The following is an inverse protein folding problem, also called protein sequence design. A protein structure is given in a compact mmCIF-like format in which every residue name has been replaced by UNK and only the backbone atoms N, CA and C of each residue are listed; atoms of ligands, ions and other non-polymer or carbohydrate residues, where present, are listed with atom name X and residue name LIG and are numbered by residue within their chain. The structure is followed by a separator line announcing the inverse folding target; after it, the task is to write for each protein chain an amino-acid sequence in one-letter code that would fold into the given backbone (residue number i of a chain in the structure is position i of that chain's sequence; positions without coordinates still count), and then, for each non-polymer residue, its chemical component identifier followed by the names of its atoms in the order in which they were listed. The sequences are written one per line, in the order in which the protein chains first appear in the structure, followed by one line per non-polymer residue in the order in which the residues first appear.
data_IF_363004742833
#
_entry.id   IF_363004742833
#
_cell.length_a   1.000
_cell.length_b   1.000
_cell.length_c   1.000
_cell.angle_alpha   90.00
_cell.angle_beta   90.00
_cell.angle_gamma   90.00
#
_symmetry.space_group_name_H-M   'P 1'
#
loop_
_entity.id
_entity.type
_entity.pdbx_description
1 polymer ?
#
# COMPACT_ATOMS: atom_id res chain seq x y z
N UNK A 1 13.27 -8.46 -7.03
CA UNK A 1 12.62 -8.87 -7.72
C UNK A 1 11.34 -8.45 -7.68
N UNK A 2 9.80 -8.86 -8.55
CA UNK A 2 8.13 -8.36 -8.12
C UNK A 2 7.71 -9.33 -8.14
N UNK A 3 6.46 -10.24 -7.53
CA UNK A 3 5.85 -11.15 -7.05
C UNK A 3 5.06 -11.79 -8.27
N UNK A 4 4.62 -10.59 -8.76
CA UNK A 4 4.46 -10.90 -10.46
C UNK A 4 5.23 -11.37 -11.36
N UNK A 5 6.56 -11.42 -11.25
CA UNK A 5 7.55 -12.09 -12.40
C UNK A 5 7.82 -13.58 -12.50
N UNK A 6 7.91 -13.78 -13.70
CA UNK A 6 8.53 -15.12 -14.28
C UNK A 6 9.38 -15.34 -13.05
N UNK A 7 10.83 -14.99 -13.01
CA UNK A 7 11.79 -15.22 -12.34
C UNK A 7 11.19 -15.41 -10.80
N UNK A 8 10.27 -14.77 -9.95
CA UNK A 8 9.84 -14.75 -8.70
C UNK A 8 9.30 -15.90 -8.48
N UNK A 9 7.92 -16.10 -9.31
CA UNK A 9 6.98 -17.25 -9.54
C UNK A 9 7.29 -18.79 -9.84
N UNK A 10 8.44 -18.87 -10.86
CA UNK A 10 9.35 -20.38 -11.32
C UNK A 10 10.48 -20.23 -10.74
N UNK A 11 11.15 -19.71 -10.32
CA UNK A 11 12.90 -19.97 -9.76
C UNK A 11 12.79 -19.68 -8.21
N UNK A 12 12.26 -18.37 -7.68
CA UNK A 12 13.17 -17.97 -6.63
C UNK A 12 11.75 -18.39 -5.39
N UNK A 13 10.49 -18.32 -5.53
CA UNK A 13 9.54 -19.30 -4.62
C UNK A 13 9.84 -20.78 -4.55
N UNK A 14 9.57 -21.64 -5.50
CA UNK A 14 9.72 -22.71 -5.17
C UNK A 14 11.05 -23.09 -4.66
N UNK A 15 12.39 -22.81 -5.15
CA UNK A 15 13.55 -22.86 -4.60
C UNK A 15 13.62 -22.68 -2.53
N UNK A 16 13.57 -21.11 -2.74
CA UNK A 16 13.07 -20.88 -1.70
C UNK A 16 11.82 -21.82 -0.42
N UNK A 17 10.77 -22.01 -0.78
CA UNK A 17 9.57 -22.64 0.09
C UNK A 17 9.99 -24.15 0.04
N UNK A 18 10.93 -24.60 -0.90
CA UNK A 18 11.72 -26.19 -0.65
C UNK A 18 12.70 -26.20 0.32
N UNK A 19 13.69 -24.91 0.35
CA UNK A 19 14.59 -25.31 1.23
C UNK A 19 13.81 -24.49 2.91
N UNK A 20 12.85 -23.89 2.86
CA UNK A 20 12.04 -23.31 3.88
C UNK A 20 11.44 -24.90 4.86
N UNK A 21 10.91 -25.74 3.98
CA UNK A 21 10.00 -26.83 4.38
C UNK A 21 10.85 -28.31 4.41
N UNK A 22 12.09 -27.82 4.28
CA UNK A 22 13.10 -29.14 4.60
C UNK A 22 14.09 -28.77 5.59
N UNK A 23 14.23 -27.61 6.36
CA UNK A 23 14.79 -27.59 6.73
C UNK A 23 13.99 -27.42 8.84
N UNK A 24 14.67 -27.71 10.05
CA UNK A 24 14.10 -27.76 11.19
C UNK A 24 13.75 -26.82 11.44
N UNK A 25 12.42 -26.95 12.80
CA UNK A 25 12.26 -25.29 12.93
C UNK A 25 12.79 -24.39 13.30
N UNK A 26 13.91 -24.70 13.83
CA UNK A 26 15.02 -23.59 14.93
C UNK A 26 15.62 -22.84 13.44
N UNK A 27 15.64 -23.73 12.20
CA UNK A 27 16.23 -23.24 11.26
C UNK A 27 15.35 -22.28 10.10
N UNK A 28 14.47 -22.20 10.35
CA UNK A 28 13.29 -21.29 9.34
C UNK A 28 13.61 -20.01 9.81
N UNK A 29 14.06 -19.54 10.32
CA UNK A 29 14.15 -17.91 10.99
C UNK A 29 15.66 -17.60 9.89
N UNK A 30 16.15 -18.68 10.38
CA UNK A 30 17.75 -18.51 9.36
C UNK A 30 17.57 -18.41 7.42
N UNK A 31 16.82 -19.38 6.86
CA UNK A 31 16.12 -19.24 6.04
C UNK A 31 15.45 -18.35 4.88
N UNK A 32 14.44 -17.55 6.16
CA UNK A 32 13.78 -16.96 5.99
C UNK A 32 14.47 -15.68 5.86
N UNK A 33 15.07 -15.77 6.71
CA UNK A 33 16.03 -14.31 6.74
C UNK A 33 17.16 -14.01 5.31
N UNK A 34 17.84 -15.31 4.58
CA UNK A 34 18.83 -15.35 4.52
C UNK A 34 17.39 -15.27 2.43
N UNK A 35 16.61 -16.09 2.54
CA UNK A 35 16.12 -15.41 1.55
C UNK A 35 15.56 -14.28 1.49
N UNK A 36 15.29 -13.69 2.05
CA UNK A 36 14.99 -11.83 1.92
C UNK A 36 15.71 -11.12 1.49
N UNK A 37 16.85 -11.98 2.30
CA UNK A 37 18.41 -10.68 1.52
C UNK A 37 18.65 -10.98 0.35
N UNK A 38 18.20 -12.16 -0.18
CA UNK A 38 18.72 -12.58 -1.68
C UNK A 38 17.16 -12.07 -2.34
N UNK A 39 16.14 -11.73 -1.97
CA UNK A 39 15.30 -11.19 -2.91
C UNK A 39 15.65 -10.09 -2.76
N UNK A 40 16.04 -9.45 -1.91
CA UNK A 40 16.24 -7.86 -1.64
C UNK A 40 17.60 -7.43 -2.44
N UNK A 41 18.72 -7.61 -2.50
CA UNK A 41 19.90 -7.85 -3.23
C UNK A 41 19.71 -8.06 -4.64
N UNK A 42 18.92 -8.88 -5.28
CA UNK A 42 18.34 -8.93 -6.58
C UNK A 42 17.94 -7.91 -7.38
N UNK A 43 17.40 -6.70 -6.65
CA UNK A 43 16.46 -5.61 -6.76
C UNK A 43 17.50 -4.44 -6.62
N UNK A 44 18.35 -4.61 -5.15
CA UNK A 44 19.00 -3.63 -4.72
C UNK A 44 20.26 -3.82 -4.11
N UNK A 45 20.99 -4.22 -4.60
CA UNK A 45 22.45 -5.22 -4.44
C UNK A 45 23.48 -3.91 -4.09
N UNK A 46 23.29 -2.34 -4.15
CA UNK A 46 24.00 -1.99 -3.01
C UNK A 46 22.82 -1.34 -1.94
N UNK A 47 21.90 -1.09 -1.60
CA UNK A 47 20.82 -0.84 -0.53
C UNK A 47 20.27 -1.44 0.14
N UNK A 48 21.03 -3.08 0.31
CA UNK A 48 21.15 -4.02 1.17
C UNK A 48 22.07 -3.58 2.43
N UNK A 49 23.08 -3.06 2.21
CA UNK A 49 23.95 -3.00 2.90
C UNK A 49 23.30 -1.43 4.28
N UNK A 50 22.35 -0.38 3.51
CA UNK A 50 21.19 0.45 4.03
C UNK A 50 20.81 0.01 4.80
N UNK A 51 19.85 -1.41 4.15
CA UNK A 51 18.29 -2.06 5.07
C UNK A 51 19.14 -2.80 6.18
N UNK A 52 20.26 -3.28 6.48
CA UNK A 52 20.83 -3.75 7.25
C UNK A 52 21.64 -2.91 8.64
N UNK A 53 22.24 -1.28 7.61
CA UNK A 53 22.49 -1.06 9.11
C UNK A 53 20.94 -0.64 9.53
N UNK A 54 20.16 0.29 9.09
CA UNK A 54 19.24 0.47 9.63
C UNK A 54 18.51 -0.29 10.63
N UNK A 55 18.48 -1.85 10.20
CA UNK A 55 18.28 -3.35 11.44
C UNK A 55 19.06 -3.15 12.33
N UNK A 56 20.53 -3.57 12.42
CA UNK A 56 21.18 -3.15 13.81
C UNK A 56 20.96 -2.20 13.97
N UNK A 57 20.91 -1.05 13.92
CA UNK A 57 20.98 0.39 14.78
C UNK A 57 19.77 0.52 15.49
N UNK A 58 18.46 0.08 14.57
CA UNK A 58 17.32 -0.33 15.36
C UNK A 58 17.34 -1.13 16.54
N UNK A 59 17.94 -2.33 16.14
CA UNK A 59 17.60 -3.41 17.63
C UNK A 59 19.38 -2.77 18.50
N UNK A 60 19.89 -2.12 18.58
CA UNK A 60 20.83 -1.47 19.04
C UNK A 60 20.05 -0.49 20.12
N UNK A 61 19.33 0.00 19.52
CA UNK A 61 18.34 1.38 20.36
C UNK A 61 17.46 0.95 20.93
N UNK A 62 16.85 -0.27 20.64
CA UNK A 62 15.73 -1.12 21.24
C UNK A 62 16.68 -1.50 22.61
N UNK A 63 17.49 -2.12 22.70
CA UNK A 63 18.34 -2.64 23.24
C UNK A 63 18.57 -1.55 24.86
N UNK A 64 19.33 -0.69 24.29
CA UNK A 64 19.58 0.61 24.98
C UNK A 64 18.15 1.46 25.87
N UNK A 65 17.14 1.60 24.69
CA UNK A 65 15.85 2.46 25.10
C UNK A 65 15.20 1.40 26.28
N UNK A 66 15.24 -0.03 26.21
CA UNK A 66 15.17 -0.85 27.57
C UNK A 66 15.94 -0.46 28.65
N UNK A 67 17.07 -1.19 28.23
CA UNK A 67 17.52 -0.87 29.24
C UNK A 67 17.86 0.29 30.45
N UNK A 68 17.65 1.40 29.89
CA UNK A 68 17.66 2.67 30.66
C UNK A 68 16.54 3.03 30.62
N UNK A 69 15.31 2.34 30.57
CA UNK A 69 13.88 2.93 30.90
C UNK A 69 13.84 3.40 32.19
N UNK A 70 13.40 4.06 32.22
CA UNK A 70 12.74 5.78 33.34
C UNK A 70 13.77 6.26 33.37
N UNK A 71 14.48 6.56 32.68
CA UNK A 71 16.26 7.88 32.55
C UNK A 71 15.86 8.30 31.48
N UNK A 72 16.68 9.96 31.72
CA UNK A 72 16.46 10.03 30.66
C UNK A 72 17.34 10.22 29.71
N UNK A 73 18.07 9.07 29.51
CA UNK A 73 19.21 8.31 28.43
C UNK A 73 17.54 7.28 27.91
N UNK A 74 17.12 6.96 27.71
CA UNK A 74 16.41 6.63 27.48
C UNK A 74 15.28 7.02 25.91
N UNK A 75 14.92 8.46 26.47
CA UNK A 75 14.49 9.57 25.32
C UNK A 75 15.25 10.06 24.88
N UNK A 76 16.67 9.84 25.10
CA UNK A 76 17.96 10.60 24.21
C UNK A 76 18.00 9.72 22.95
N UNK A 77 17.86 8.25 23.07
CA UNK A 77 18.38 6.74 22.62
C UNK A 77 17.18 6.72 21.54
N UNK A 78 15.77 7.08 21.80
CA UNK A 78 14.85 7.24 21.28
C UNK A 78 14.82 7.88 20.17
N UNK A 79 15.10 9.37 20.23
CA UNK A 79 15.32 10.65 19.51
C UNK A 79 16.38 10.56 19.00
N UNK A 80 17.47 10.04 18.95
CA UNK A 80 18.60 9.71 17.87
C UNK A 80 18.08 8.47 17.40
N UNK A 81 17.45 7.78 17.58
CA UNK A 81 17.06 6.37 16.41
C UNK A 81 16.06 6.66 15.47
N UNK A 82 14.72 7.87 15.81
CA UNK A 82 14.11 8.54 15.31
C UNK A 82 14.45 9.78 13.98
N UNK A 83 15.59 10.07 15.15
CA UNK A 83 16.75 11.12 13.73
C UNK A 83 17.35 10.80 12.71
N UNK A 84 18.21 9.72 12.99
CA UNK A 84 18.46 8.58 11.94
C UNK A 84 17.95 8.06 11.14
N UNK A 85 16.62 7.12 11.70
CA UNK A 85 15.77 7.41 10.16
C UNK A 85 14.72 7.75 9.58
N UNK A 86 14.93 9.14 10.06
CA UNK A 86 14.00 10.51 9.34
C UNK A 86 15.32 11.03 8.48
N UNK A 87 16.72 10.92 8.83
CA UNK A 87 17.54 11.38 8.30
C UNK A 87 17.88 10.71 7.17
N UNK A 88 17.77 9.47 7.29
CA UNK A 88 18.43 8.53 6.25
C UNK A 88 16.88 8.38 5.27
N UNK A 89 15.71 8.65 5.82
CA UNK A 89 14.43 8.51 4.85
C UNK A 89 14.62 9.72 3.87
N UNK A 90 14.90 10.85 4.73
CA UNK A 90 15.20 12.74 4.24
C UNK A 90 15.90 12.53 3.10
N UNK A 91 17.25 11.96 3.43
CA UNK A 91 18.22 12.09 2.40
C UNK A 91 17.70 11.53 1.12
N UNK A 92 17.57 10.15 1.05
CA UNK A 92 17.50 9.86 -0.12
C UNK A 92 16.14 9.82 -0.76
N UNK A 93 15.06 10.72 -0.14
CA UNK A 93 13.72 10.43 -0.73
C UNK A 93 13.56 11.96 -1.72
N UNK A 94 13.97 13.09 0.01
CA UNK A 94 13.63 14.45 0.06
C UNK A 94 14.76 15.43 -0.81
N UNK A 95 15.92 14.83 -0.85
CA UNK A 95 17.41 15.54 -1.28
C UNK A 95 17.27 16.28 -2.52
N UNK A 96 16.95 15.28 -3.73
CA UNK A 96 16.66 16.45 -4.72
C UNK A 96 15.51 16.89 -4.91
N UNK A 97 14.48 16.83 -4.79
CA UNK A 97 13.09 18.02 -4.34
C UNK A 97 13.59 19.20 -3.70
N UNK A 98 14.34 19.05 -2.74
CA UNK A 98 15.00 20.67 -1.92
C UNK A 98 15.64 21.29 -2.46
N UNK A 99 16.37 20.57 -3.28
CA UNK A 99 17.51 20.81 -4.09
C UNK A 99 17.39 21.94 -5.11
N UNK A 100 15.98 20.90 -5.90
CA UNK A 100 15.44 21.59 -6.88
C UNK A 100 14.63 22.93 -6.37
N UNK A 101 13.79 22.84 -5.13
CA UNK A 101 12.77 24.05 -4.89
C UNK A 101 14.30 24.88 -4.66
N UNK A 102 14.90 25.29 -4.03
CA UNK A 102 16.32 25.82 -3.42
C UNK A 102 16.49 26.30 -5.32
N UNK A 103 16.49 25.89 -5.93
CA UNK A 103 16.94 26.19 -6.87
C UNK A 103 15.97 27.26 -8.23
N UNK A 104 15.10 26.54 -7.70
CA UNK A 104 13.74 27.35 -8.52
C UNK A 104 13.93 29.04 -8.27
N UNK A 105 13.45 28.74 -6.53
CA UNK A 105 12.93 29.94 -5.98
C UNK A 105 14.41 30.77 -5.70
N UNK A 106 15.48 30.68 -5.80
CA UNK A 106 16.82 31.44 -5.75
C UNK A 106 17.22 31.72 -6.83
N UNK A 107 17.07 30.86 -7.95
CA UNK A 107 17.76 31.10 -9.02
C UNK A 107 19.13 30.79 -9.02
N UNK A 108 19.48 29.48 -8.18
CA UNK A 108 20.43 29.44 -7.97
C UNK A 108 20.31 27.58 -8.86
N UNK A 109 21.82 26.59 -9.37
CA UNK A 109 21.99 25.86 -10.02
C UNK A 109 23.00 25.08 -9.64
N UNK A 110 22.13 24.41 -8.14
CA UNK A 110 23.11 23.19 -7.09
C UNK A 110 22.84 22.31 -7.72
N UNK A 111 23.79 21.18 -8.27
CA UNK A 111 23.27 19.94 -9.03
C UNK A 111 22.67 19.03 -8.22
N UNK A 112 21.60 18.69 -8.68
CA UNK A 112 20.91 16.94 -8.17
C UNK A 112 21.67 16.10 -7.93
N UNK A 113 21.92 15.15 -6.89
CA UNK A 113 22.36 14.15 -6.37
C UNK A 113 21.69 13.06 -7.29
N UNK A 114 20.33 12.65 -7.71
CA UNK A 114 20.23 11.55 -8.90
C UNK A 114 20.46 10.76 -8.10
N UNK A 115 20.11 10.37 -6.64
CA UNK A 115 20.30 9.27 -6.23
C UNK A 115 18.51 8.50 -6.55
N UNK A 116 19.19 7.04 -6.89
CA UNK A 116 17.51 6.42 -6.57
C UNK A 116 17.41 5.69 -5.07
N UNK A 117 16.03 5.86 -5.41
CA UNK A 117 15.03 5.45 -4.08
C UNK A 117 15.55 3.84 -3.58
N UNK A 118 15.77 3.84 -2.13
CA UNK A 118 15.82 2.52 -2.09
C UNK A 118 14.63 1.70 -1.85
N UNK A 119 13.94 0.54 -2.49
CA UNK A 119 12.71 0.34 -2.39
C UNK A 119 12.61 -0.18 -1.40
N UNK A 120 11.26 0.31 -0.54
CA UNK A 120 10.90 -0.40 0.24
C UNK A 120 11.23 0.55 1.35
N UNK A 121 12.28 1.75 1.59
CA UNK A 121 12.45 2.69 2.71
C UNK A 121 11.77 3.49 3.86
N UNK A 122 10.38 3.60 2.97
CA UNK A 122 9.94 4.26 3.76
C UNK A 122 8.53 3.34 4.51
N UNK A 123 8.54 2.12 4.25
CA UNK A 123 7.95 0.80 4.67
C UNK A 123 8.91 0.17 6.12
N UNK A 124 10.06 -0.61 5.52
CA UNK A 124 11.20 -0.64 6.96
C UNK A 124 11.68 0.25 7.51
N UNK A 125 11.23 1.58 7.51
CA UNK A 125 11.52 3.19 8.37
C UNK A 125 10.27 2.99 9.44
N UNK A 126 9.34 2.99 8.85
CA UNK A 126 8.06 3.11 9.83
C UNK A 126 8.11 1.68 10.65
N UNK A 127 8.21 0.71 10.08
CA UNK A 127 8.53 -0.56 10.58
C UNK A 127 9.53 -0.22 11.82
N UNK A 128 10.90 -0.39 11.92
CA UNK A 128 11.59 0.30 13.15
C UNK A 128 11.20 1.07 13.91
N UNK A 129 10.77 2.27 13.15
CA UNK A 129 10.54 3.53 14.16
C UNK A 129 9.60 3.08 15.29
N UNK A 130 8.51 2.64 14.69
CA UNK A 130 7.37 1.62 15.32
C UNK A 130 8.07 0.92 16.74
N UNK A 131 8.55 0.25 15.73
CA UNK A 131 8.99 -1.13 17.30
C UNK A 131 10.35 -0.05 18.57
N UNK A 132 10.93 0.52 18.48
CA UNK A 132 11.61 1.39 18.67
C UNK A 132 10.66 2.50 19.91
N UNK A 133 9.80 2.90 19.25
CA UNK A 133 8.43 3.71 20.02
C UNK A 133 7.98 2.72 21.20
N UNK A 134 7.43 1.93 21.07
CA UNK A 134 6.90 0.55 21.54
C UNK A 134 7.05 -0.12 22.39
N UNK A 135 9.14 0.17 22.32
CA UNK A 135 9.77 -0.53 23.25
C UNK A 135 9.81 0.55 24.28
N UNK A 136 9.97 1.86 23.68
CA UNK A 136 10.00 2.98 24.92
C UNK A 136 8.44 3.14 25.45
N UNK A 137 7.55 3.12 25.03
CA UNK A 137 6.04 3.03 25.76
C UNK A 137 6.36 1.63 26.89
N UNK A 138 6.92 0.70 26.51
CA UNK A 138 6.97 -0.37 27.41
C UNK A 138 5.11 -1.44 26.83
N UNK A 139 5.17 -1.04 25.43
CA UNK A 139 4.03 -1.70 24.69
C UNK A 139 4.91 -3.32 24.43
N UNK A 140 6.05 -3.30 23.87
CA UNK A 140 7.03 -4.19 23.72
C UNK A 140 8.21 -4.60 24.39
N UNK A 141 8.67 -5.51 24.41
CA UNK A 141 10.41 -5.90 25.26
C UNK A 141 11.15 -5.80 23.63
N UNK A 142 12.41 -5.22 24.71
CA UNK A 142 13.25 -4.95 23.12
C UNK A 142 13.79 -6.92 22.99
N UNK A 143 13.77 -7.15 21.58
CA UNK A 143 13.87 -8.43 21.13
C UNK A 143 15.95 -8.63 21.36
N UNK A 144 16.12 -9.90 22.19
CA UNK A 144 17.59 -10.06 22.33
C UNK A 144 17.96 -11.11 21.32
N UNK A 145 17.31 -11.41 20.42
CA UNK A 145 17.83 -11.79 19.12
C UNK A 145 17.41 -11.49 17.45
N UNK A 146 18.96 -10.93 17.67
CA UNK A 146 19.53 -9.94 16.23
C UNK A 146 18.76 -10.79 14.83
N UNK A 147 19.08 -12.43 15.07
CA UNK A 147 18.29 -12.88 13.56
C UNK A 147 16.99 -13.01 13.56
N UNK A 148 16.46 -12.89 14.49
CA UNK A 148 14.89 -12.68 15.06
C UNK A 148 13.77 -11.09 14.65
N UNK A 149 14.96 -10.39 14.57
CA UNK A 149 14.97 -8.64 14.64
C UNK A 149 15.25 -8.63 13.08
N UNK A 150 16.23 -9.10 12.54
CA UNK A 150 16.16 -8.80 11.00
C UNK A 150 15.38 -9.67 10.40
N UNK A 151 14.61 -10.62 10.94
CA UNK A 151 13.40 -11.71 10.09
C UNK A 151 12.28 -10.61 10.18
N UNK A 152 11.98 -9.85 11.30
CA UNK A 152 10.92 -8.89 11.76
C UNK A 152 11.10 -8.11 10.08
N UNK A 153 12.49 -7.38 10.11
CA UNK A 153 12.53 -5.82 9.13
C UNK A 153 12.95 -6.24 7.59
N UNK A 154 13.31 -7.76 7.34
CA UNK A 154 13.87 -7.71 6.10
C UNK A 154 12.67 -8.48 5.37
N UNK A 155 11.90 -9.65 6.25
CA UNK A 155 10.86 -10.52 5.52
C UNK A 155 9.90 -9.88 4.30
N UNK A 156 11.01 -10.78 3.56
CA UNK A 156 10.58 -10.32 2.02
C UNK A 156 9.08 -10.48 1.33
N UNK A 157 7.97 -11.17 1.90
CA UNK A 157 6.53 -10.73 1.34
C UNK A 157 5.77 -9.50 1.73
N UNK A 158 6.28 -9.05 3.01
CA UNK A 158 6.11 -7.57 2.99
C UNK A 158 6.91 -6.21 2.92
N UNK A 159 7.96 -6.99 2.52
CA UNK A 159 9.00 -5.86 2.80
C UNK A 159 9.16 -4.61 1.96
N UNK A 160 8.44 -4.71 1.16
CA UNK A 160 8.55 -3.58 -0.61
C UNK A 160 6.89 -2.79 0.00
N UNK A 161 5.87 -3.31 -0.64
CA UNK A 161 4.29 -3.08 0.09
C UNK A 161 3.63 -3.96 0.56
N UNK A 162 3.99 -4.45 1.25
CA UNK A 162 2.83 -5.18 2.58
C UNK A 162 2.32 -4.33 3.43
N UNK A 163 0.95 -4.58 4.49
CA UNK A 163 0.94 -4.40 5.32
C UNK A 163 2.18 -3.65 6.05
N UNK A 164 2.33 -2.43 6.55
CA UNK A 164 2.86 -2.03 7.56
C UNK A 164 2.49 -2.93 9.38
N UNK A 165 3.91 -4.15 9.51
CA UNK A 165 3.57 -4.30 10.42
C UNK A 165 4.09 -3.93 11.95
N UNK A 166 3.48 -4.07 12.83
CA UNK A 166 4.00 -3.28 14.64
C UNK A 166 4.67 -4.95 15.00
N UNK A 167 5.73 -4.85 15.52
CA UNK A 167 6.74 -5.70 16.43
C UNK A 167 5.77 -6.81 17.15
N UNK A 168 4.64 -6.39 17.79
CA UNK A 168 4.14 -7.04 19.23
C UNK A 168 2.90 -7.99 17.65
N UNK A 169 3.04 -7.38 16.92
CA UNK A 169 1.75 -8.39 16.12
C UNK A 169 2.31 -10.18 15.10
N UNK A 170 3.55 -9.88 15.32
CA UNK A 170 4.73 -11.00 14.84
C UNK A 170 5.55 -11.75 15.83
N UNK A 171 5.54 -10.85 16.80
CA UNK A 171 6.70 -11.45 18.21
C UNK A 171 6.48 -13.05 18.47
N UNK A 172 5.33 -13.05 18.53
CA UNK A 172 5.45 -15.09 19.11
C UNK A 172 5.57 -15.78 17.84
N UNK A 173 5.10 -15.27 16.46
CA UNK A 173 5.52 -16.31 15.21
C UNK A 173 7.31 -16.34 15.02
N UNK A 174 7.59 -15.38 15.56
CA UNK A 174 9.65 -15.37 15.12
C UNK A 174 10.50 -15.96 16.10
N UNK A 175 8.76 -16.68 17.46
CA UNK A 175 10.01 -17.26 18.38
C UNK A 175 9.37 -18.89 18.36
N UNK A 176 7.62 -19.06 17.95
CA UNK A 176 7.48 -20.65 17.40
C UNK A 176 6.23 -20.25 16.88
N UNK A 177 6.56 -20.48 15.60
CA UNK A 177 5.27 -20.72 14.29
C UNK A 177 4.93 -21.99 13.57
N UNK A 178 3.81 -22.36 13.54
CA UNK A 178 3.41 -24.08 12.84
C UNK A 178 2.43 -23.31 11.86
N UNK A 179 2.63 -24.62 10.50
CA UNK A 179 2.47 -24.12 9.77
C UNK A 179 1.14 -25.39 9.42
N UNK A 180 0.07 -25.45 9.11
CA UNK A 180 -0.80 -26.66 8.62
C UNK A 180 -1.11 -26.64 7.14
N UNK A 181 -2.08 -27.27 6.77
CA UNK A 181 -2.10 -27.77 5.82
C UNK A 181 -3.26 -26.89 5.17
N UNK A 182 -4.37 -26.27 6.27
CA UNK A 182 -5.16 -24.98 5.91
C UNK A 182 -4.66 -23.85 5.64
N UNK A 183 -3.73 -23.66 6.11
CA UNK A 183 -3.23 -22.21 6.48
C UNK A 183 -2.19 -22.37 4.96
N UNK A 184 -1.67 -23.28 4.51
CA UNK A 184 -1.08 -23.58 3.21
C UNK A 184 -2.08 -23.49 2.21
N UNK A 185 -3.14 -23.90 2.11
CA UNK A 185 -4.18 -23.43 1.12
C UNK A 185 -4.55 -22.83 1.12
N UNK A 186 -5.25 -21.88 2.36
CA UNK A 186 -5.73 -20.46 2.44
C UNK A 186 -4.62 -19.04 1.54
N UNK A 187 -2.91 -19.33 2.35
CA UNK A 187 -2.05 -18.42 2.01
C UNK A 187 -1.90 -18.84 0.24
N UNK A 188 -2.11 -19.97 0.02
CA UNK A 188 -1.86 -19.96 -1.96
C UNK A 188 -3.52 -19.53 -2.35
N UNK A 189 -4.61 -19.84 -2.08
CA UNK A 189 -5.16 -19.01 -2.62
C UNK A 189 -5.53 -17.67 -2.59
N UNK A 190 -5.00 -17.39 -1.28
CA UNK A 190 -5.03 -15.68 -1.67
C UNK A 190 -3.71 -15.25 -2.15
N UNK A 191 -2.72 -15.74 -2.21
CA UNK A 191 -1.71 -15.41 -2.90
C UNK A 191 -1.84 -15.44 -4.77
N UNK A 192 -2.50 -16.02 -4.89
CA UNK A 192 -3.42 -16.89 -6.77
C UNK A 192 -4.21 -15.34 -6.59
N UNK A 193 -4.91 -15.27 -5.59
CA UNK A 193 -6.23 -14.12 -5.45
C UNK A 193 -5.73 -12.52 -6.28
N UNK A 194 -4.26 -12.47 -5.17
CA UNK A 194 -3.37 -11.37 -5.36
C UNK A 194 -3.05 -11.26 -6.53
N UNK A 195 -2.24 -12.75 -7.21
CA UNK A 195 -1.47 -11.99 -8.44
C UNK A 195 -2.58 -12.03 -9.55
N UNK A 196 -3.80 -12.69 -9.47
CA UNK A 196 -5.10 -12.36 -10.79
C UNK A 196 -5.20 -11.08 -10.73
N UNK A 197 -5.56 -10.51 -9.47
CA UNK A 197 -5.66 -8.43 -9.59
C UNK A 197 -4.70 -7.87 -9.90
N UNK A 198 -3.30 -7.98 -9.70
CA UNK A 198 -2.13 -7.55 -10.24
C UNK A 198 -2.34 -7.46 -12.02
N UNK A 199 -2.27 -8.85 -12.18
CA UNK A 199 -1.82 -9.47 -13.78
C UNK A 199 -3.17 -9.09 -14.43
N UNK A 200 -4.62 -9.17 -13.87
CA UNK A 200 -5.59 -9.30 -15.26
C UNK A 200 -6.24 -7.78 -14.80
N UNK A 201 -6.40 -7.10 -13.87
CA UNK A 201 -7.30 -6.07 -13.57
C UNK A 201 -6.20 -5.25 -13.70
N UNK A 202 -4.94 -4.93 -12.82
CA UNK A 202 -4.48 -3.79 -12.15
C UNK A 202 -3.77 -3.07 -13.94
N UNK A 203 -2.58 -4.29 -14.28
CA UNK A 203 -2.01 -3.98 -15.67
C UNK A 203 -3.00 -3.53 -16.56
N UNK A 204 -4.04 -3.94 -17.14
CA UNK A 204 -4.74 -4.10 -18.01
C UNK A 204 -5.50 -2.51 -18.23
N UNK A 205 -5.36 -2.51 -16.62
CA UNK A 205 -6.65 -0.65 -16.15
C UNK A 205 -5.47 -0.03 -16.92
N UNK A 206 -4.11 -0.23 -15.83
CA UNK A 206 -2.69 0.90 -16.50
C UNK A 206 -2.52 1.16 -17.80
N UNK A 207 -2.66 0.27 -18.88
CA UNK A 207 -2.99 0.33 -19.99
C UNK A 207 -4.11 1.53 -20.65
N UNK A 208 -5.21 0.59 -20.25
CA UNK A 208 -6.25 2.01 -20.41
C UNK A 208 -5.57 3.56 -20.01
N UNK A 209 -5.07 3.42 -19.17
CA UNK A 209 -4.96 5.07 -18.03
C UNK A 209 -3.78 5.50 -19.13
N UNK A 210 -2.87 4.48 -19.36
CA UNK A 210 -1.66 5.26 -20.14
C UNK A 210 -2.27 5.75 -21.77
N UNK A 211 -2.92 4.69 -22.16
CA UNK A 211 -3.60 5.18 -23.80
C UNK A 211 -3.93 6.74 -23.68
N UNK A 212 -4.77 6.95 -22.61
CA UNK A 212 -5.97 7.95 -22.62
C UNK A 212 -4.67 9.13 -22.13
N UNK A 213 -3.83 8.84 -21.11
CA UNK A 213 -2.89 10.20 -21.13
C UNK A 213 -1.70 10.49 -22.00
N UNK A 214 -1.21 9.92 -22.50
CA UNK A 214 -0.74 9.93 -24.13
C UNK A 214 -1.19 10.71 -25.02
N UNK A 215 -2.65 10.61 -24.90
CA UNK A 215 -3.17 11.28 -26.31
C UNK A 215 -3.05 12.94 -26.08
N UNK A 216 -3.04 13.41 -24.55
CA UNK A 216 -2.98 14.89 -23.81
C UNK A 216 -4.41 15.60 -23.46
N UNK A 217 -4.55 16.26 -22.34
CA UNK A 217 -5.47 16.89 -22.16
C UNK A 217 -6.30 18.15 -23.41
N UNK A 218 -5.78 18.77 -24.52
CA UNK A 218 -6.57 18.97 -25.40
C UNK A 218 -7.48 18.16 -26.19
N UNK A 219 -7.09 16.69 -25.70
CA UNK A 219 -7.81 15.69 -27.17
C UNK A 219 -8.83 15.10 -25.89
N UNK A 220 -9.18 14.91 -25.12
CA UNK A 220 -9.62 14.75 -23.98
C UNK A 220 -11.01 15.07 -23.57
N UNK A 221 -12.13 14.21 -24.35
CA UNK A 221 -13.26 15.18 -23.61
C UNK A 221 -13.21 14.66 -22.59
N UNK A 222 -14.78 15.26 -21.56
CA UNK A 222 -15.24 14.80 -20.62
C UNK A 222 -15.46 13.51 -20.17
N UNK A 223 -15.91 12.89 -21.17
CA UNK A 223 -16.36 11.36 -20.88
C UNK A 223 -14.77 10.22 -20.56
N UNK A 224 -13.35 10.63 -21.46
CA UNK A 224 -12.62 10.39 -21.48
C UNK A 224 -11.69 10.28 -20.23
N UNK A 225 -11.63 11.62 -19.62
CA UNK A 225 -11.26 12.56 -18.74
C UNK A 225 -11.50 11.53 -17.31
N UNK A 226 -12.88 11.42 -17.29
CA UNK A 226 -13.83 10.54 -16.17
C UNK A 226 -13.14 9.14 -16.11
N UNK A 227 -13.10 8.24 -17.35
CA UNK A 227 -12.85 6.94 -17.99
C UNK A 227 -11.62 7.07 -17.43
N UNK A 228 -10.31 7.82 -18.09
CA UNK A 228 -9.26 7.50 -17.33
C UNK A 228 -9.00 7.67 -15.88
N UNK A 229 -9.26 8.91 -15.11
CA UNK A 229 -9.22 8.39 -13.70
C UNK A 229 -9.79 7.45 -13.19
N UNK A 230 -11.09 6.79 -13.31
CA UNK A 230 -11.70 5.80 -13.00
C UNK A 230 -11.11 5.07 -13.42
N UNK A 231 -9.97 4.22 -14.43
CA UNK A 231 -9.38 3.40 -14.69
C UNK A 231 -7.97 3.28 -13.64
N UNK A 232 -7.62 4.64 -13.62
CA UNK A 232 -6.26 4.95 -12.56
C UNK A 232 -6.89 4.69 -11.24
N UNK A 233 -7.86 4.79 -10.76
CA UNK A 233 -8.48 4.31 -9.28
C UNK A 233 -8.41 2.74 -9.37
N UNK A 234 -9.24 2.27 -10.17
CA UNK A 234 -8.90 0.50 -10.40
C UNK A 234 -7.84 0.08 -10.49
N UNK A 235 -6.93 0.82 -10.94
CA UNK A 235 -5.52 -0.28 -11.30
C UNK A 235 -5.24 0.36 -10.11
N UNK A 236 -4.68 1.35 -8.87
CA UNK A 236 -3.90 1.36 -7.88
C UNK A 236 -4.68 0.60 -6.91
N UNK A 237 -5.88 0.99 -6.75
CA UNK A 237 -6.51 -0.48 -5.57
C UNK A 237 -6.30 -1.90 -6.03
N UNK A 238 -6.42 -2.54 -7.02
CA UNK A 238 -5.75 -3.90 -7.66
C UNK A 238 -4.70 -4.40 -7.91
N UNK A 239 -3.66 -2.94 -8.04
CA UNK A 239 -2.17 -3.36 -7.85
C UNK A 239 -1.68 -3.55 -6.28
N UNK A 240 -1.86 -2.42 -5.57
CA UNK A 240 -1.68 -2.20 -3.98
C UNK A 240 -2.49 -3.32 -3.37
N UNK A 241 -3.92 -4.09 -3.62
CA UNK A 241 -4.42 -4.77 -2.62
C UNK A 241 -4.22 -5.97 -3.42
N UNK A 242 -3.95 -6.02 -4.71
CA UNK A 242 -3.21 -7.73 -5.34
C UNK A 242 -2.23 -7.92 -4.24
N UNK A 243 -1.16 -6.97 -4.39
CA UNK A 243 0.14 -7.04 -3.59
C UNK A 243 0.04 -7.36 -2.19
N UNK A 244 -0.75 -6.49 -1.51
CA UNK A 244 -1.34 -6.88 -0.19
C UNK A 244 -1.58 -8.87 -0.12
N UNK A 245 -2.49 -9.07 -0.72
CA UNK A 245 -3.53 -10.55 -0.85
C UNK A 245 -2.14 -11.53 -1.17
N UNK A 246 -1.28 -11.08 -1.51
CA UNK A 246 0.14 -11.76 -2.22
C UNK A 246 0.82 -12.25 -0.71
N UNK A 247 1.06 -10.80 -0.15
CA UNK A 247 2.17 -10.49 1.07
C UNK A 247 1.35 -11.40 2.47
N UNK A 248 -0.20 -11.57 2.49
CA UNK A 248 -0.42 -12.19 3.42
C UNK A 248 -0.79 -13.45 3.22
N UNK A 249 -0.81 -14.14 1.68
CA UNK A 249 -0.91 -15.27 1.32
C UNK A 249 0.36 -16.04 1.75
N UNK A 250 1.37 -15.69 0.99
CA UNK A 250 2.82 -16.19 1.77
C UNK A 250 3.30 -15.60 2.96
N UNK A 251 3.01 -14.85 4.12
CA UNK A 251 2.68 -14.92 5.44
C UNK A 251 2.41 -16.06 6.01
N UNK A 252 0.56 -16.51 5.48
CA UNK A 252 0.23 -17.79 6.00
C UNK A 252 1.02 -18.99 5.42
N UNK A 253 1.39 -19.35 4.31
CA UNK A 253 2.09 -20.33 4.42
C UNK A 253 3.60 -20.36 4.96
N UNK A 254 3.93 -19.13 5.43
CA UNK A 254 5.15 -19.33 6.07
C UNK A 254 4.73 -19.26 7.75
N UNK A 255 3.14 -19.32 8.10
CA UNK A 255 3.00 -19.44 9.26
C UNK A 255 2.98 -18.64 10.47
N UNK A 256 2.58 -16.87 9.14
CA UNK A 256 2.82 -15.68 9.64
C UNK A 256 1.10 -15.04 9.32
N UNK A 257 0.47 -14.50 10.44
CA UNK A 257 -0.91 -13.68 10.17
C UNK A 257 -0.42 -12.22 10.38
N UNK A 258 -0.68 -11.71 9.20
CA UNK A 258 -0.55 -10.55 8.68
C UNK A 258 -2.39 -9.81 9.08
N UNK A 259 -2.34 -8.65 9.03
CA UNK A 259 -3.78 -8.17 9.02
C UNK A 259 -3.58 -7.14 7.41
N UNK A 260 -5.30 -7.50 7.60
CA UNK A 260 -5.67 -7.13 6.41
C UNK A 260 -5.84 -5.14 5.99
N UNK A 261 -5.41 -4.95 4.75
CA UNK A 261 -4.48 -3.41 4.34
C UNK A 261 -5.79 -3.10 3.15
N UNK A 262 -7.10 -3.67 2.89
CA UNK A 262 -7.61 -3.29 2.63
C UNK A 262 -9.69 -4.26 2.83
N UNK A 263 -10.21 -3.25 2.63
CA UNK A 263 -11.65 -3.48 3.18
C UNK A 263 -12.48 -3.02 2.03
N UNK A 264 -13.04 -3.32 0.89
CA UNK A 264 -13.49 -2.47 -0.64
C UNK A 264 -13.97 -1.26 -0.21
N UNK A 265 -12.97 -0.38 -0.43
CA UNK A 265 -13.12 0.87 -0.09
C UNK A 265 -13.55 1.93 -0.89
N UNK A 266 -13.91 1.50 -2.02
CA UNK A 266 -14.86 2.18 -2.98
C UNK A 266 -16.18 2.18 -2.70
N UNK A 267 -16.61 1.32 -1.67
CA UNK A 267 -18.03 1.45 -1.05
C UNK A 267 -18.07 2.53 0.12
N UNK A 268 -17.25 2.71 0.48
CA UNK A 268 -17.24 3.75 1.45
C UNK A 268 -18.38 5.04 1.66
N UNK A 269 -19.35 5.52 2.49
CA UNK A 269 -20.02 6.78 1.97
C UNK A 269 -19.57 7.89 3.18
N UNK A 270 -18.50 8.12 3.46
CA UNK A 270 -17.43 9.40 3.93
C UNK A 270 -16.01 8.93 3.24
N UNK A 271 -15.29 9.90 3.87
CA UNK A 271 -13.84 10.21 3.80
C UNK A 271 -13.08 9.50 4.56
N UNK A 272 -13.93 9.44 5.85
CA UNK A 272 -13.45 9.01 6.69
C UNK A 272 -13.75 7.08 6.74
N UNK A 273 -14.91 6.78 5.92
CA UNK A 273 -15.23 5.44 6.35
C UNK A 273 -13.84 4.87 4.97
N UNK A 274 -13.88 5.96 3.74
CA UNK A 274 -13.06 5.06 2.94
C UNK A 274 -11.23 5.21 3.74
N UNK A 275 -10.49 5.92 4.25
CA UNK A 275 -9.75 6.02 4.91
C UNK A 275 -9.50 4.71 5.98
N UNK A 276 -10.17 4.35 6.68
CA UNK A 276 -11.08 2.90 7.43
C UNK A 276 -10.33 1.62 6.53
N UNK A 277 -10.75 2.09 5.05
CA UNK A 277 -10.70 0.44 4.59
C UNK A 277 -10.11 0.71 3.32
N UNK A 278 -9.41 1.88 2.95
CA UNK A 278 -7.63 1.96 2.43
C UNK A 278 -6.63 1.83 3.14
N UNK A 279 -5.37 1.21 2.87
CA UNK A 279 -4.09 1.08 3.47
C UNK A 279 -4.02 1.14 5.09
N UNK A 280 -4.98 0.45 5.68
CA UNK A 280 -5.18 0.32 6.91
C UNK A 280 -4.51 0.21 8.13
N UNK A 281 -3.44 -0.48 7.34
CA UNK A 281 -2.06 -0.09 7.99
C UNK A 281 -1.10 0.87 8.13
N UNK A 282 -0.82 1.62 7.14
CA UNK A 282 -0.90 2.97 7.20
C UNK A 282 -1.60 4.01 8.14
N UNK A 283 -2.94 3.65 8.04
CA UNK A 283 -3.69 5.07 9.03
C UNK A 283 -3.47 4.49 9.77
N UNK A 284 -3.69 3.20 10.35
CA UNK A 284 -3.27 3.04 11.85
C UNK A 284 -2.36 3.42 12.47
N UNK A 285 -0.65 3.18 11.42
CA UNK A 285 0.40 3.96 12.02
C UNK A 285 0.48 5.17 12.21
N UNK A 286 -0.15 6.51 11.55
CA UNK A 286 -0.62 7.31 11.66
C UNK A 286 -1.42 8.28 12.75
N UNK A 287 -2.44 7.21 12.97
CA UNK A 287 -3.11 7.19 13.86
C UNK A 287 -2.63 6.98 15.36
N UNK A 288 -1.75 6.11 15.57
CA UNK A 288 -0.65 5.84 17.17
C UNK A 288 0.26 5.97 17.16
N UNK A 289 1.00 6.83 16.19
CA UNK A 289 2.42 7.20 16.11
C UNK A 289 2.55 8.62 16.18
N UNK A 290 1.36 9.38 15.65
CA UNK A 290 1.10 11.11 15.24
C UNK A 290 0.13 11.44 16.10
N UNK A 291 -0.98 11.11 15.38
CA UNK A 291 -2.53 11.70 16.28
C UNK A 291 -2.81 11.62 17.46
N UNK A 292 -2.19 10.27 18.12
CA UNK A 292 -2.66 10.02 19.47
C UNK A 292 -1.45 11.12 20.71
N UNK A 293 -0.10 11.01 20.15
CA UNK A 293 0.78 11.65 20.95
C UNK A 293 0.78 12.94 20.72
N UNK A 294 0.07 13.94 19.45
CA UNK A 294 -0.40 15.51 19.56
C UNK A 294 -1.32 15.71 20.50
N UNK A 295 -2.01 14.72 20.51
CA UNK A 295 -3.19 14.53 21.47
C UNK A 295 -5.13 13.88 21.18
N UNK A 296 -5.05 13.39 20.14
CA UNK A 296 -6.10 12.91 19.11
C UNK A 296 -6.64 14.08 19.09
N UNK A 297 -8.22 13.17 20.01
CA UNK A 297 -9.62 14.09 20.03
C UNK A 297 -9.68 14.38 21.51
N UNK A 298 -9.05 14.38 22.31
CA UNK A 298 -8.87 14.50 23.95
C UNK A 298 -8.43 15.86 24.46
N UNK A 299 -8.20 16.94 23.48
CA UNK A 299 -7.52 18.30 23.49
C UNK A 299 -8.57 19.35 23.19
N UNK A 300 -10.05 19.15 23.06
CA UNK A 300 -11.07 20.21 22.36
C UNK A 300 -10.98 20.07 20.72
N UNK A 301 -12.03 20.57 20.20
CA UNK A 301 -12.34 20.84 18.42
C UNK A 301 -10.75 21.07 17.64
N UNK A 302 -10.36 22.65 18.51
CA UNK A 302 -9.21 23.35 17.54
C UNK A 302 -8.05 22.29 17.33
N UNK A 303 -8.04 21.72 18.73
CA UNK A 303 -6.73 21.11 18.37
C UNK A 303 -6.56 19.38 17.84
N UNK A 304 -7.81 19.17 17.80
CA UNK A 304 -8.31 18.30 16.75
C UNK A 304 -7.64 18.30 14.99
N UNK A 305 -8.39 19.48 15.13
CA UNK A 305 -8.49 19.89 13.32
C UNK A 305 -7.02 20.05 12.55
N UNK A 306 -6.43 20.68 13.90
CA UNK A 306 -4.94 20.74 14.05
C UNK A 306 -3.95 19.42 13.65
N UNK A 307 -4.59 18.41 14.23
CA UNK A 307 -4.08 17.12 14.59
C UNK A 307 -4.22 16.03 13.42
N UNK A 308 -5.65 16.77 12.48
CA UNK A 308 -5.95 16.17 11.79
C UNK A 308 -5.19 16.78 10.13
N UNK A 309 -4.88 17.82 10.10
CA UNK A 309 -3.84 19.02 9.25
C UNK A 309 -2.47 17.93 9.16
N UNK A 310 -2.14 18.05 10.37
CA UNK A 310 -0.89 17.77 10.36
C UNK A 310 -0.46 16.26 10.08
N UNK A 311 -1.40 15.13 10.28
CA UNK A 311 -1.78 13.88 10.10
C UNK A 311 -1.58 14.00 8.65
N UNK A 312 -2.16 14.59 7.56
CA UNK A 312 -2.88 14.48 6.62
C UNK A 312 -1.49 15.44 5.82
N UNK A 313 -0.84 15.96 6.07
CA UNK A 313 0.53 16.84 5.25
C UNK A 313 1.48 16.00 6.05
N UNK A 314 1.78 15.30 6.75
CA UNK A 314 2.81 14.09 6.91
C UNK A 314 2.54 12.90 6.36
N UNK A 315 0.87 12.66 5.91
CA UNK A 315 0.59 11.99 4.58
C UNK A 315 1.22 11.98 3.62
N UNK A 316 0.77 12.88 3.23
CA UNK A 316 1.19 13.58 1.81
C UNK A 316 2.88 13.49 1.52
N UNK A 317 3.49 14.06 2.36
CA UNK A 317 5.03 13.95 2.56
C UNK A 317 5.54 12.93 2.27
N UNK A 318 4.87 11.66 3.27
CA UNK A 318 5.32 10.17 3.08
C UNK A 318 5.47 9.70 1.98
N UNK A 319 4.19 9.88 1.43
CA UNK A 319 4.19 9.32 -0.38
C UNK A 319 5.10 9.26 -1.78
N UNK A 320 5.01 10.83 -1.52
CA UNK A 320 6.21 11.42 -2.41
C UNK A 320 6.93 12.63 -2.06
N UNK A 321 8.00 12.92 -2.82
CA UNK A 321 8.75 14.34 -2.96
C UNK A 321 8.23 14.95 -3.82
N UNK A 322 6.98 15.36 -3.60
CA UNK A 322 6.57 16.24 -4.85
C UNK A 322 4.82 17.42 -3.72
N UNK A 323 5.55 18.07 -4.56
CA UNK A 323 3.91 19.14 -4.40
C UNK A 323 2.63 18.38 -4.19
N UNK A 324 2.36 18.02 -5.42
CA UNK A 324 1.29 17.36 -5.68
C UNK A 324 1.19 16.29 -4.58
N UNK A 325 2.23 15.55 -4.00
CA UNK A 325 1.90 14.71 -2.92
C UNK A 325 1.42 15.56 -1.57
N UNK A 326 2.36 16.81 -1.48
CA UNK A 326 1.32 17.49 -0.68
C UNK A 326 -0.37 18.20 -1.06
N UNK A 327 -0.53 18.80 -1.85
CA UNK A 327 -1.19 19.40 -2.51
C UNK A 327 -2.42 17.58 -1.69
N UNK A 328 -2.20 16.46 -2.38
CA UNK A 328 -3.09 15.57 -2.33
C UNK A 328 -3.15 15.03 -0.49
N UNK A 329 -2.60 15.49 0.15
CA UNK A 329 -2.56 14.95 1.57
C UNK A 329 -3.67 16.46 2.33
N UNK A 330 -3.16 17.60 1.63
CA UNK A 330 -4.09 18.85 2.35
C UNK A 330 -5.77 18.52 1.45
N UNK A 331 -6.32 18.00 0.24
CA UNK A 331 -7.26 17.64 0.20
C UNK A 331 -7.70 16.92 0.95
N UNK A 332 -7.14 15.72 1.08
CA UNK A 332 -8.07 15.39 2.43
C UNK A 332 -8.12 15.13 3.70
N UNK A 333 -7.29 16.24 3.74
CA UNK A 333 -6.82 17.19 5.24
C UNK A 333 -8.36 17.85 5.22
N UNK A 334 -8.88 18.65 4.19
CA UNK A 334 -9.70 19.49 4.05
C UNK A 334 -10.81 18.76 3.92
N UNK A 335 -11.44 17.52 3.21
CA UNK A 335 -12.57 17.38 3.68
C UNK A 335 -12.92 16.25 4.42
N UNK A 336 -11.77 15.75 5.34
CA UNK A 336 -12.22 15.49 7.20
C UNK A 336 -11.78 16.43 8.00
N UNK A 337 -11.99 17.52 7.85
CA UNK A 337 -12.04 18.24 8.71
C UNK A 337 -13.20 18.98 8.78
N UNK A 338 -14.00 19.11 7.04
CA UNK A 338 -15.87 19.44 6.78
C UNK A 338 -16.38 18.38 7.57
N UNK A 339 -16.05 17.06 7.31
CA UNK A 339 -16.51 15.87 7.76
C UNK A 339 -16.74 15.82 9.42
N UNK A 340 -15.79 16.40 9.83
CA UNK A 340 -15.48 16.60 11.25
C UNK A 340 -16.51 17.93 12.11
N UNK A 341 -16.76 18.88 11.05
CA UNK A 341 -17.19 20.41 11.67
C UNK A 341 -19.11 20.12 10.94
N UNK A 342 -19.34 19.46 10.20
CA UNK A 342 -21.22 19.32 10.16
C UNK A 342 -21.13 18.55 8.79
N UNK A 343 -20.50 18.12 7.67
CA UNK A 343 -20.70 17.27 6.89
C UNK A 343 -21.00 15.84 7.53
N UNK A 344 -19.76 15.63 7.98
CA UNK A 344 -20.22 14.05 8.62
C UNK A 344 -21.98 13.89 9.08
N UNK A 345 -22.59 14.75 9.94
CA UNK A 345 -24.12 14.49 10.29
C UNK A 345 -24.52 14.45 8.84
N UNK A 346 -24.74 15.37 8.63
CA UNK A 346 -25.02 15.50 6.93
C UNK A 346 -25.55 13.66 6.00
N UNK A 347 -23.72 13.12 6.09
CA UNK A 347 -23.74 11.74 5.51
C UNK A 347 -24.33 11.15 6.08
N UNK A 348 -24.40 11.09 7.45
CA UNK A 348 -25.21 9.95 8.59
C UNK A 348 -26.62 10.26 8.46
N UNK A 349 -27.30 10.99 8.11
CA UNK A 349 -28.49 11.33 7.67
C UNK A 349 -29.27 10.97 6.40
N UNK A 350 -28.04 11.42 5.86
CA UNK A 350 -28.73 11.14 4.44
C UNK A 350 -28.83 9.11 3.79
N UNK A 351 -29.33 9.27 2.71
CA UNK A 351 -29.46 8.23 1.95
C UNK A 351 -27.87 7.82 1.58
N UNK A 352 -27.26 6.42 1.80
CA UNK A 352 -26.05 5.88 1.89
C UNK A 352 -25.59 6.21 0.42
N UNK A 353 -26.68 6.19 -0.55
CA UNK A 353 -26.26 6.58 -2.49
C UNK A 353 -25.13 7.74 -2.23
N UNK A 354 -25.85 9.10 -1.81
CA UNK A 354 -25.29 10.26 -1.40
C UNK A 354 -24.01 10.36 -0.87
N UNK A 355 -23.86 9.89 0.31
CA UNK A 355 -22.48 9.22 0.60
C UNK A 355 -21.66 8.77 -0.39
N UNK A 356 -21.76 8.00 -1.10
CA UNK A 356 -20.98 6.91 -2.02
C UNK A 356 -20.51 7.89 -2.89
N UNK A 357 -21.39 9.02 -3.28
CA UNK A 357 -21.28 9.50 -4.85
C UNK A 357 -20.33 10.72 -4.24
N UNK A 358 -20.40 11.42 -3.27
CA UNK A 358 -19.62 12.37 -2.82
C UNK A 358 -18.10 11.50 -1.83
N UNK A 359 -18.42 10.76 -1.97
CA UNK A 359 -16.75 10.12 -1.39
C UNK A 359 -15.87 9.49 -2.62
N UNK A 360 -16.91 8.84 -3.60
CA UNK A 360 -16.37 8.26 -5.38
C UNK A 360 -15.64 9.79 -5.88
N UNK A 361 -16.53 10.80 -5.62
CA UNK A 361 -16.33 12.04 -6.42
C UNK A 361 -14.58 12.77 -5.72
N UNK A 362 -14.89 12.68 -4.20
CA UNK A 362 -13.39 13.54 -3.81
C UNK A 362 -12.44 12.41 -4.10
N UNK A 363 -12.61 11.13 -3.79
CA UNK A 363 -11.47 10.06 -4.27
C UNK A 363 -11.11 10.06 -5.48
N UNK A 364 -11.56 10.17 -6.46
CA UNK A 364 -11.47 10.32 -7.86
C UNK A 364 -10.63 11.45 -8.32
N UNK A 365 -11.10 12.40 -7.72
CA UNK A 365 -10.76 13.78 -7.72
C UNK A 365 -8.96 14.13 -6.99
N UNK A 366 -9.10 13.38 -6.28
CA UNK A 366 -7.78 12.96 -5.13
C UNK A 366 -6.73 12.06 -6.04
N UNK A 367 -7.42 11.28 -6.36
CA UNK A 367 -6.34 10.56 -7.67
C UNK A 367 -5.58 11.47 -8.72
N UNK A 368 -6.30 12.59 -8.77
CA UNK A 368 -5.69 13.24 -10.01
C UNK A 368 -4.36 13.84 -9.97
N UNK A 369 -4.19 14.26 -8.13
CA UNK A 369 -3.46 14.89 -7.49
C UNK A 369 -2.17 13.83 -7.25
N UNK A 370 -3.09 12.53 -7.04
CA UNK A 370 -1.40 11.80 -7.12
C UNK A 370 -0.93 11.02 -8.59
N UNK A 371 -1.32 11.21 -9.50
CA UNK A 371 -1.02 10.29 -10.72
C UNK A 371 0.08 11.41 -11.46
N UNK A 372 -0.61 12.73 -11.58
CA UNK A 372 0.18 13.80 -12.32
C UNK A 372 1.37 13.93 -11.58
N UNK A 373 2.28 14.69 -12.12
CA UNK A 373 3.55 15.40 -11.35
C UNK A 373 3.37 17.06 -11.61
N UNK A 374 3.20 17.60 -12.27
CA UNK A 374 3.40 18.83 -12.36
C UNK A 374 1.30 19.85 -12.23
N UNK A 375 1.78 20.59 -10.83
CA UNK A 375 0.62 21.48 -11.07
C UNK A 375 -0.21 21.51 -12.58
N UNK A 376 0.58 22.30 -13.53
CA UNK A 376 -0.01 22.16 -14.75
C UNK A 376 -0.79 21.13 -15.56
N UNK A 377 -0.39 20.33 -15.63
CA UNK A 377 -1.11 19.02 -15.83
C UNK A 377 -2.22 18.40 -15.18
N UNK A 378 -2.03 18.84 -13.71
CA UNK A 378 -3.17 18.42 -12.94
C UNK A 378 -4.36 19.43 -13.20
N UNK A 379 -4.01 21.19 -13.28
CA UNK A 379 -5.26 21.87 -13.59
C UNK A 379 -5.45 21.23 -15.00
N UNK A 380 -4.80 21.31 -16.21
CA UNK A 380 -5.10 20.86 -17.59
C UNK A 380 -6.61 19.81 -17.54
N UNK A 381 -5.55 18.66 -16.49
CA UNK A 381 -6.87 17.69 -16.01
C UNK A 381 -8.17 17.77 -15.81
N UNK A 382 -7.93 18.53 -14.74
CA UNK A 382 -9.49 18.94 -14.11
C UNK A 382 -10.19 19.79 -15.10
N UNK A 383 -9.30 20.72 -15.86
CA UNK A 383 -10.07 21.56 -16.72
C UNK A 383 -11.34 20.36 -17.43
N UNK A 384 -10.69 19.42 -18.13
CA UNK A 384 -10.63 18.45 -19.08
C UNK A 384 -12.05 18.00 -18.81
N UNK A 385 -11.95 17.39 -16.90
CA UNK A 385 -12.61 16.50 -16.74
C UNK A 385 -14.08 17.40 -16.20
N UNK A 386 -14.41 18.91 -16.58
CA UNK A 386 -15.34 19.60 -16.00
C UNK A 386 -15.35 20.46 -17.52
N UNK A 387 -15.13 19.83 -18.47
CA UNK A 387 -15.09 20.37 -19.73
C UNK A 387 -15.12 21.81 -20.12
N UNK A 388 -13.53 21.70 -19.59
CA UNK A 388 -13.58 23.63 -19.27
C UNK A 388 -12.24 23.65 -20.38
N UNK A 389 -11.97 22.59 -21.76
CA UNK A 389 -10.49 22.27 -22.13
C UNK A 389 -11.15 22.62 -24.00
N UNK A 390 -12.74 23.10 -24.08
CA UNK A 390 -13.39 22.98 -24.91
C UNK A 390 -13.36 21.78 -25.62
N UNK A 391 -13.23 20.50 -25.64
CA UNK A 391 -13.21 18.95 -26.17
C UNK A 391 -14.67 18.77 -26.30
N UNK A 392 -15.77 19.31 -25.79
CA UNK A 392 -16.65 18.54 -25.48
C UNK A 392 -17.50 17.47 -24.45
N UNK A 393 -18.07 17.04 -24.50
CA UNK A 393 -18.45 16.40 -23.17
C UNK A 393 -18.26 14.54 -24.04
N UNK A 394 -18.35 14.59 -25.03
CA UNK A 394 -17.63 13.04 -26.16
C UNK A 394 -17.41 13.10 -26.86
N UNK A 395 -16.35 12.33 -27.68
CA UNK A 395 -16.01 11.88 -28.40
C UNK A 395 -15.94 10.58 -29.10
N UNK A 396 -15.92 10.03 -30.25
CA UNK A 396 -15.73 8.74 -30.72
C UNK A 396 -14.68 8.01 -30.37
N UNK A 397 -13.45 8.76 -29.84
CA UNK A 397 -12.26 8.07 -29.19
C UNK A 397 -12.58 7.73 -27.68
N UNK A 398 -13.15 8.44 -27.07
CA UNK A 398 -14.00 7.92 -25.90
C UNK A 398 -14.73 6.78 -26.17
N UNK A 399 -15.81 7.15 -26.55
CA UNK A 399 -17.00 5.96 -27.20
C UNK A 399 -16.08 4.50 -27.52
N UNK A 400 -14.98 4.37 -28.48
CA UNK A 400 -14.37 3.44 -28.88
C UNK A 400 -13.18 2.84 -27.32
N UNK A 401 -12.95 3.52 -26.70
CA UNK A 401 -12.21 3.41 -25.85
C UNK A 401 -12.90 2.76 -24.60
N UNK A 402 -13.86 3.03 -24.51
CA UNK A 402 -15.17 2.72 -23.49
C UNK A 402 -15.54 1.48 -23.85
N UNK A 403 -15.96 1.10 -25.18
CA UNK A 403 -16.72 -0.40 -25.57
C UNK A 403 -15.48 -1.49 -25.82
N UNK A 404 -14.00 -1.14 -26.03
CA UNK A 404 -12.96 -1.97 -25.77
C UNK A 404 -12.81 -2.29 -24.72
N UNK A 405 -12.61 -1.59 -23.71
CA UNK A 405 -12.30 -1.92 -22.57
C UNK A 405 -13.65 -2.39 -21.80
N UNK A 406 -14.50 -1.93 -21.79
CA UNK A 406 -16.49 -2.28 -21.08
C UNK A 406 -16.47 -3.75 -20.25
N UNK A 407 -15.83 -4.60 -20.88
CA UNK A 407 -15.93 -6.11 -20.29
C UNK A 407 -14.66 -6.40 -18.92
N UNK A 408 -13.67 -5.30 -18.88
CA UNK A 408 -12.64 -5.80 -18.40
C UNK A 408 -13.19 -4.39 -16.73
N UNK A 409 -13.87 -3.16 -16.96
CA UNK A 409 -14.10 -2.60 -16.81
C UNK A 409 -15.49 -3.09 -16.00
N UNK A 410 -16.45 -3.44 -16.06
CA UNK A 410 -17.56 -4.43 -15.89
C UNK A 410 -17.25 -5.08 -14.33
N UNK A 411 -16.21 -6.25 -14.73
CA UNK A 411 -15.53 -6.98 -14.17
C UNK A 411 -14.60 -6.59 -12.91
N UNK A 412 -13.68 -5.45 -13.44
CA UNK A 412 -13.12 -4.69 -12.18
C UNK A 412 -14.45 -3.65 -11.48
N UNK A 413 -15.43 -3.22 -11.87
CA UNK A 413 -16.47 -2.51 -10.98
C UNK A 413 -16.75 -3.86 -9.74
N UNK A 414 -17.14 -5.22 -10.93
CA UNK A 414 -17.76 -5.79 -9.83
C UNK A 414 -16.98 -6.12 -8.61
N UNK A 415 -15.52 -6.50 -8.97
CA UNK A 415 -14.46 -7.01 -7.83
C UNK A 415 -14.08 -6.18 -6.82
N UNK A 416 -14.71 -4.53 -7.08
CA UNK A 416 -14.36 -3.64 -6.04
C UNK A 416 -15.72 -4.10 -4.93
N UNK A 417 -16.55 -4.65 -5.15
CA UNK A 417 -17.79 -4.74 -4.38
C UNK A 417 -17.62 -6.38 -3.34
N UNK A 418 -18.20 -6.59 -2.81
CA UNK A 418 -18.66 -7.55 -1.48
C UNK A 418 -19.65 -9.04 -2.20
N UNK A 419 -19.62 -8.58 -2.96
CA UNK A 419 -20.53 -9.45 -3.68
C UNK A 419 -19.76 -10.97 -3.97
N UNK A 420 -18.86 -11.34 -3.98
CA UNK A 420 -17.81 -12.57 -4.39
C UNK A 420 -17.70 -13.10 -3.17
N UNK A 421 -17.28 -12.04 -1.83
CA UNK A 421 -17.85 -12.59 -0.21
C UNK A 421 -18.94 -12.75 0.44
N UNK A 422 -19.76 -12.27 -0.33
CA UNK A 422 -21.27 -12.33 0.23
C UNK A 422 -21.54 -13.90 -0.90
N UNK A 423 -21.49 -14.26 -1.85
CA UNK A 423 -21.88 -15.11 -2.81
C UNK A 423 -20.99 -16.55 -1.82
N UNK A 424 -19.97 -16.60 -1.45
CA UNK A 424 -19.04 -17.52 -0.89
C UNK A 424 -19.61 -17.61 0.81
N UNK A 425 -20.07 -16.69 1.39
CA UNK A 425 -20.38 -17.08 2.27
C UNK A 425 -21.86 -17.84 2.19
N UNK A 426 -22.93 -17.01 1.55
CA UNK A 426 -23.95 -17.79 1.09
C UNK A 426 -24.03 -18.90 0.93
N UNK A 427 -23.25 -19.74 0.12
CA UNK A 427 -23.02 -21.12 -0.40
C UNK A 427 -22.44 -21.70 0.39
N UNK A 428 -21.43 -21.44 1.41
CA UNK A 428 -20.80 -21.80 2.73
C UNK A 428 -21.55 -22.37 3.47
N UNK A 429 -22.77 -21.21 3.99
CA UNK A 429 -23.63 -21.09 5.08
C UNK A 429 -25.40 -22.33 4.59
N UNK A 430 -24.86 -22.49 3.34
CA UNK A 430 -26.32 -23.22 2.82
C UNK A 430 -26.28 -24.41 3.07
N UNK A 431 -27.03 -25.42 3.97
CA UNK A 431 -27.40 -26.73 4.09
C UNK A 431 -27.68 -27.68 3.02
N UNK A 432 -27.96 -27.20 1.67
CA UNK A 432 -28.39 -28.17 0.09
C UNK A 432 -27.18 -28.45 -0.29
N UNK A 433 -26.99 -30.14 -0.43
CA UNK A 433 -26.14 -30.04 -1.18
C UNK A 433 -25.80 -29.61 -2.41
N UNK A 434 -26.56 -29.69 -3.17
CA UNK A 434 -26.04 -28.00 -4.58
C UNK A 434 -25.25 -27.61 -4.54
N UNK A 435 -25.64 -26.31 -3.43
CA UNK A 435 -24.37 -24.87 -2.85
C UNK A 435 -23.42 -25.54 -2.32
N UNK A 436 -23.30 -26.29 -1.51
CA UNK A 436 -21.97 -27.21 -0.90
C UNK A 436 -21.04 -27.53 -2.09
N UNK A 437 -21.59 -28.45 -2.61
CA UNK A 437 -20.69 -28.99 -3.87
C UNK A 437 -20.29 -27.85 -4.60
N UNK A 438 -21.17 -26.89 -5.36
CA UNK A 438 -20.58 -25.57 -6.36
C UNK A 438 -19.85 -25.01 -5.14
N UNK A 439 -19.72 -24.48 -4.09
CA UNK A 439 -19.22 -24.17 -3.09
C UNK A 439 -17.13 -24.83 -3.73
N UNK A 440 -17.63 -25.89 -2.89
CA UNK A 440 -16.14 -27.15 -3.18
C UNK A 440 -15.64 -27.16 -3.99
N UNK A 441 -16.51 -26.97 -5.14
CA UNK A 441 -15.66 -26.81 -6.95
C UNK A 441 -15.16 -25.77 -7.19
N UNK A 442 -15.90 -24.54 -7.22
CA UNK A 442 -15.68 -23.04 -7.03
C UNK A 442 -14.32 -23.00 -6.02
N UNK A 443 -14.21 -23.34 -5.18
CA UNK A 443 -12.78 -23.22 -4.36
C UNK A 443 -11.73 -24.15 -4.61
N UNK A 444 -11.60 -24.85 -5.38
CA UNK A 444 -10.71 -25.75 -6.47
C UNK A 444 -10.08 -24.94 -7.48
N UNK A 445 -11.20 -24.76 -8.79
CA UNK A 445 -11.54 -24.76 -9.76
C UNK A 445 -10.68 -23.00 -9.96
N UNK A 446 -11.59 -22.03 -9.37
CA UNK A 446 -11.39 -20.65 -9.28
C UNK A 446 -9.48 -20.14 -9.35
N UNK A 447 -8.86 -20.77 -8.35
CA UNK A 447 -7.70 -20.57 -8.04
C UNK A 447 -6.79 -21.07 -9.35
N UNK A 448 -7.23 -22.55 -9.45
CA UNK A 448 -6.24 -22.80 -10.75
C UNK A 448 -6.56 -22.58 -12.05
N UNK A 449 -7.83 -21.90 -12.23
CA UNK A 449 -7.86 -20.88 -13.34
C UNK A 449 -7.96 -19.59 -13.41
N UNK A 450 -7.29 -18.86 -12.31
CA UNK A 450 -7.20 -17.58 -12.05
C UNK A 450 -5.60 -17.75 -12.08
N UNK A 451 -4.77 -18.81 -11.68
CA UNK A 451 -3.12 -18.76 -12.25
C UNK A 451 -2.90 -19.17 -13.17
N UNK A 452 -3.86 -19.90 -13.81
CA UNK A 452 -3.20 -20.18 -15.47
C UNK A 452 -3.21 -19.30 -16.43
N UNK A 453 -4.62 -18.05 -16.07
CA UNK A 453 -4.63 -16.88 -16.61
C UNK A 453 -3.54 -16.13 -16.23
N UNK A 454 -3.38 -15.77 -15.18
CA UNK A 454 -2.08 -14.89 -14.67
C UNK A 454 -0.76 -15.19 -15.14
N UNK A 455 -0.71 -16.36 -15.25
CA UNK A 455 0.82 -16.98 -15.81
C UNK A 455 1.09 -16.94 -17.06
N UNK A 456 -0.61 -16.84 -17.69
CA UNK A 456 -0.65 -16.64 -19.33
C UNK A 456 0.16 -15.53 -19.76
N UNK A 457 -0.98 -14.44 -19.05
CA UNK A 457 -0.37 -12.76 -19.04
C UNK A 457 0.83 -12.29 -19.11
N UNK A 458 1.18 -13.18 -17.84
CA UNK A 458 2.90 -12.59 -17.36
C UNK A 458 4.04 -13.38 -18.32
N UNK A 459 3.58 -14.18 -18.88
CA UNK A 459 4.74 -14.45 -20.15
C UNK A 459 4.44 -13.87 -21.52
N UNK A 460 2.98 -13.48 -21.90
CA UNK A 460 3.12 -12.47 -23.33
C UNK A 460 3.37 -11.03 -22.65
N UNK A 461 2.96 -10.48 -21.61
CA UNK A 461 3.07 -9.52 -21.02
C UNK A 461 4.50 -8.30 -20.76
N UNK A 462 4.68 -7.38 -21.78
CA UNK A 462 5.60 -6.92 -21.60
C UNK A 462 5.85 -5.28 -20.73
N UNK A 463 4.32 -5.15 -20.18
CA UNK A 463 4.05 -4.20 -19.46
C UNK A 463 2.92 -4.68 -17.89
N UNK A 464 4.30 -4.43 -16.86
CA UNK A 464 4.18 -5.19 -15.47
C UNK A 464 4.64 -3.94 -15.14
N UNK A 465 4.23 -2.50 -14.56
CA UNK A 465 4.67 -1.84 -13.94
C UNK A 465 4.33 -2.44 -12.04
N UNK A 466 4.61 -1.85 -11.25
CA UNK A 466 4.35 -1.75 -9.76
C UNK A 466 4.23 -0.12 -9.54
N UNK A 467 2.97 0.15 -9.21
CA UNK A 467 2.84 2.01 -8.61
C UNK A 467 3.90 1.82 -8.12
N UNK A 468 4.06 1.35 -6.59
CA UNK A 468 4.58 1.86 -5.46
C UNK A 468 6.00 2.02 -5.46
N UNK A 469 6.82 1.58 -6.52
CA UNK A 469 8.02 2.04 -7.05
C UNK A 469 8.14 3.65 -7.37
N UNK A 470 6.77 4.19 -7.69
CA UNK A 470 7.13 4.91 -7.93
C UNK A 470 6.98 6.23 -6.83
N UNK A 471 6.77 5.45 -5.62
CA UNK A 471 6.36 6.55 -4.04
C UNK A 471 7.88 6.44 -3.66
#
# INVERSE_FOLDING_TARGET
MVFSSVLFLFRFLPIFMICYFLVPRKMKNLVLFLGSLVFYAWGEPVYIFLMLFSTISDYVWGRLIEEYRGKDQSRIFLLCSIGINLFILGFFKYADFLLQTVNTVFGTSIPLLKLPLPIGISFYTFQTMSYVIDVYRGDTKAQRNILQFGVYVTMFPQLIAGPILKYHQVERYLQDRRTDLDAISYGAKRFVTGLAKKVLLANNLGLLWKQITELGTDQMSVLMAWLGIAAFALQIYFDFSGYSDMAIGLGAVLGFHFPENFNYPYVATSVKDFWHRWHISLSTWFKEYVYIPLGGNRKGLPRQLFNILVVWMLTGIWHGAGWDFLFWGLWFAFFLILEKLFLGDILESAPKVFGRIYTLAVVLISWVFFALESPGEILAYLQAMFGMNGVGPVNSLAMFLSNEYLVLLVIALVACLPLGSRLVHALKSSKTGPAMALYRLGEKVIPAVLLLLSVAYIVDASYNPFLYFRF
#
